data_IF_341264285113
#
_entry.id   IF_341264285113
#
_cell.length_a   1.000
_cell.length_b   1.000
_cell.length_c   1.000
_cell.angle_alpha   90.00
_cell.angle_beta   90.00
_cell.angle_gamma   90.00
#
_symmetry.space_group_name_H-M   'P 1'
#
loop_
_entity.id
_entity.type
_entity.pdbx_description
1 polymer ?
#
# COMPACT_ATOMS: atom_id res chain seq x y z
N UNK A 1 12.83 -12.08 0.89
CA UNK A 1 12.62 -13.27 1.46
C UNK A 1 11.60 -13.64 1.25
N UNK A 2 10.77 -14.90 0.17
CA UNK A 2 9.85 -15.38 0.02
C UNK A 2 9.91 -16.94 -0.31
N UNK A 3 8.77 -17.56 -0.40
CA UNK A 3 8.52 -18.97 -0.81
C UNK A 3 9.71 -19.86 -1.76
N UNK A 4 10.07 -18.70 -2.40
CA UNK A 4 11.55 -19.25 -3.47
C UNK A 4 12.31 -19.39 -2.84
N UNK A 5 12.80 -18.70 -1.71
CA UNK A 5 14.26 -18.81 -0.93
C UNK A 5 14.38 -19.48 0.51
N UNK A 6 12.91 -20.15 1.01
CA UNK A 6 13.00 -20.93 1.86
C UNK A 6 13.87 -22.52 1.89
N UNK A 7 15.05 -22.42 1.31
CA UNK A 7 16.03 -23.13 1.44
C UNK A 7 17.49 -23.06 2.00
N UNK A 8 18.01 -23.35 3.17
CA UNK A 8 19.38 -23.00 3.64
C UNK A 8 20.64 -23.24 2.76
N UNK A 9 20.37 -24.27 1.62
CA UNK A 9 21.68 -24.35 0.88
C UNK A 9 21.40 -23.23 0.21
N UNK A 10 20.34 -22.88 -0.62
CA UNK A 10 19.67 -22.06 -1.61
C UNK A 10 20.47 -20.44 -0.85
N UNK A 11 20.25 -20.52 0.47
CA UNK A 11 20.49 -19.00 0.59
C UNK A 11 21.97 -19.18 0.53
N UNK A 12 23.08 -19.97 1.28
CA UNK A 12 24.00 -19.88 1.68
C UNK A 12 24.90 -20.18 0.13
N UNK A 13 24.24 -20.85 -0.76
CA UNK A 13 25.04 -20.21 -2.50
C UNK A 13 24.90 -19.01 -2.67
N UNK A 14 23.60 -18.23 -2.43
CA UNK A 14 23.15 -16.75 -2.77
C UNK A 14 24.52 -15.68 -1.97
N UNK A 15 24.35 -16.64 -1.09
CA UNK A 15 25.58 -15.37 0.24
C UNK A 15 27.21 -15.69 -0.35
N UNK A 16 27.46 -16.98 -0.69
CA UNK A 16 28.67 -16.96 -1.46
C UNK A 16 29.41 -16.11 -2.98
N UNK A 17 27.51 -16.19 -3.66
CA UNK A 17 27.58 -15.28 -4.61
C UNK A 17 27.31 -13.79 -4.60
N UNK A 18 27.35 -13.33 -3.45
CA UNK A 18 28.00 -11.84 -3.17
C UNK A 18 26.08 -11.16 -2.12
N UNK A 19 25.64 -12.27 -1.43
CA UNK A 19 24.40 -11.51 -0.78
C UNK A 19 24.64 -10.88 0.02
N UNK A 20 24.31 -9.82 0.35
CA UNK A 20 24.79 -9.30 1.78
C UNK A 20 23.46 -8.50 2.58
N UNK A 21 22.66 -9.02 2.10
CA UNK A 21 21.12 -8.22 2.78
C UNK A 21 20.32 -9.37 2.56
N UNK A 22 19.33 -9.38 3.49
CA UNK A 22 18.20 -10.21 3.26
C UNK A 22 16.75 -9.16 3.99
N UNK A 23 15.81 -9.10 2.70
CA UNK A 23 14.63 -7.79 3.00
C UNK A 23 13.71 -8.86 3.67
N UNK A 24 12.77 -8.55 4.52
CA UNK A 24 11.71 -9.50 4.67
C UNK A 24 10.55 -8.48 4.85
N UNK A 25 9.42 -8.55 4.03
CA UNK A 25 8.35 -7.89 3.31
C UNK A 25 7.16 -8.05 4.41
N UNK A 26 6.89 -7.20 5.41
CA UNK A 26 6.00 -7.28 6.27
C UNK A 26 4.54 -6.96 5.82
N UNK A 27 4.44 -6.59 5.03
CA UNK A 27 3.15 -6.97 4.41
C UNK A 27 2.27 -7.67 3.45
N UNK A 28 3.30 -8.84 4.00
CA UNK A 28 3.08 -10.39 3.53
C UNK A 28 3.26 -11.42 4.38
N UNK A 29 2.70 -12.51 4.27
CA UNK A 29 3.01 -13.60 5.32
C UNK A 29 2.76 -13.30 6.50
N UNK A 30 2.61 -13.77 7.50
CA UNK A 30 2.70 -14.07 8.75
C UNK A 30 4.05 -14.09 10.01
N UNK A 31 3.77 -13.31 11.34
CA UNK A 31 4.52 -13.25 12.02
C UNK A 31 6.01 -14.66 12.51
N UNK A 32 5.38 -15.92 12.10
CA UNK A 32 5.40 -17.08 12.20
C UNK A 32 6.42 -17.52 10.81
N UNK A 33 6.22 -17.38 9.91
CA UNK A 33 6.94 -17.60 8.60
C UNK A 33 8.03 -16.39 8.65
N UNK A 34 7.91 -15.01 9.31
CA UNK A 34 8.65 -14.22 9.22
C UNK A 34 10.59 -14.84 9.60
N UNK A 35 9.91 -15.39 11.62
CA UNK A 35 10.64 -16.07 12.07
C UNK A 35 11.42 -16.87 11.36
N UNK A 36 10.69 -18.09 11.04
CA UNK A 36 11.16 -19.26 10.49
C UNK A 36 12.24 -18.74 9.15
N UNK A 37 11.72 -18.03 8.51
CA UNK A 37 12.59 -17.01 7.45
C UNK A 37 14.02 -16.30 7.83
N UNK A 38 13.83 -15.74 8.94
CA UNK A 38 15.23 -15.24 9.91
C UNK A 38 16.33 -16.03 9.95
N UNK A 39 15.60 -17.49 10.85
CA UNK A 39 16.23 -18.55 11.12
C UNK A 39 17.07 -19.28 10.14
N UNK A 40 16.46 -19.52 8.57
CA UNK A 40 17.36 -20.07 8.01
C UNK A 40 17.85 -19.28 7.39
N UNK A 41 17.86 -17.90 7.24
CA UNK A 41 19.22 -16.47 7.14
C UNK A 41 20.33 -16.66 8.09
N UNK A 42 20.07 -16.74 9.15
CA UNK A 42 20.90 -16.41 10.37
C UNK A 42 21.69 -18.07 10.33
N UNK A 43 21.11 -19.25 9.74
CA UNK A 43 22.32 -20.68 9.76
C UNK A 43 22.58 -20.52 8.69
N UNK A 44 22.15 -20.41 7.74
CA UNK A 44 23.00 -20.29 6.23
C UNK A 44 24.40 -19.06 6.55
N UNK A 45 23.92 -17.84 7.18
CA UNK A 45 24.67 -16.96 7.37
C UNK A 45 26.06 -17.75 8.06
N UNK A 46 25.64 -18.40 9.46
CA UNK A 46 26.34 -18.74 10.01
C UNK A 46 27.66 -20.18 9.32
N UNK A 47 27.26 -21.03 8.46
CA UNK A 47 27.36 -22.27 7.39
C UNK A 47 28.41 -21.11 6.42
N UNK A 48 28.26 -20.10 5.98
CA UNK A 48 29.39 -19.44 5.11
C UNK A 48 30.17 -18.64 5.55
N UNK A 49 29.73 -18.36 7.07
CA UNK A 49 30.74 -17.40 8.15
C UNK A 49 30.88 -16.67 7.32
N UNK A 50 29.92 -15.37 6.81
CA UNK A 50 29.14 -14.50 6.35
C UNK A 50 28.60 -13.38 6.95
N UNK A 51 28.82 -12.32 7.30
CA UNK A 51 27.93 -11.99 8.58
C UNK A 51 26.54 -11.08 7.15
N UNK A 52 25.00 -11.46 7.51
CA UNK A 52 24.36 -10.82 6.62
C UNK A 52 23.45 -9.59 7.36
N UNK A 53 23.24 -8.71 6.67
CA UNK A 53 21.70 -7.44 6.98
C UNK A 53 20.84 -7.71 7.25
N UNK A 54 19.86 -8.16 7.86
CA UNK A 54 18.44 -8.06 8.09
C UNK A 54 17.85 -6.82 7.32
N UNK A 55 16.85 -6.64 6.79
CA UNK A 55 15.80 -5.73 6.82
C UNK A 55 14.46 -6.36 7.12
N UNK A 56 13.58 -5.57 8.22
CA UNK A 56 12.37 -5.77 8.43
C UNK A 56 11.68 -4.66 7.51
N UNK A 57 11.07 -4.66 6.29
CA UNK A 57 10.05 -4.29 5.44
C UNK A 57 8.92 -3.73 6.60
N UNK A 58 8.84 -2.87 7.22
CA UNK A 58 7.51 -2.46 7.95
C UNK A 58 6.48 -2.33 6.89
N UNK A 59 5.14 -2.71 7.30
CA UNK A 59 4.04 -2.60 6.55
C UNK A 59 3.55 -0.79 7.24
N UNK A 60 4.09 0.26 6.58
CA UNK A 60 3.29 1.61 7.47
C UNK A 60 1.88 1.62 6.59
N UNK A 61 1.47 2.89 7.74
CA UNK A 61 -0.19 3.22 7.21
C UNK A 61 -0.38 3.26 6.06
N UNK A 62 -1.29 2.43 5.25
CA UNK A 62 -1.53 2.91 3.75
C UNK A 62 -2.57 3.11 3.82
N UNK A 63 -3.23 4.26 2.54
CA UNK A 63 -4.53 4.74 2.42
C UNK A 63 -5.02 3.43 1.04
N UNK A 64 -6.24 2.71 1.11
CA UNK A 64 -7.12 2.44 0.00
C UNK A 64 -8.31 2.32 -0.15
N UNK A 65 -8.56 2.48 -1.16
CA UNK A 65 -10.01 1.99 -1.56
C UNK A 65 -10.86 0.45 -1.35
N UNK A 66 -11.85 1.22 -0.67
CA UNK A 66 -13.03 -0.26 -0.55
C UNK A 66 -12.98 -1.04 -1.28
N UNK A 67 -14.04 -1.85 -1.41
CA UNK A 67 -14.58 -2.76 -2.26
C UNK A 67 -15.42 -2.16 -3.06
N UNK A 68 -15.09 -2.54 -4.66
CA UNK A 68 -16.08 -1.91 -5.75
C UNK A 68 -17.34 -3.70 -6.01
N UNK A 69 -18.18 -2.97 -5.72
CA UNK A 69 -19.76 -3.92 -6.31
C UNK A 69 -19.52 -4.98 -7.25
N UNK A 70 -18.70 -4.75 -8.75
CA UNK A 70 -18.25 -5.16 -9.38
C UNK A 70 -16.59 -6.07 -9.79
N UNK A 71 -15.87 -5.55 -8.34
CA UNK A 71 -14.52 -5.73 -8.45
C UNK A 71 -13.87 -5.16 -8.92
N UNK A 72 -14.32 -4.36 -10.02
CA UNK A 72 -13.94 -3.35 -10.86
C UNK A 72 -14.44 -2.16 -11.51
N UNK A 73 -13.99 -1.02 -11.79
CA UNK A 73 -14.77 0.25 -12.80
C UNK A 73 -13.56 0.87 -13.28
N UNK A 74 -14.25 1.16 -14.33
CA UNK A 74 -13.24 1.99 -15.75
C UNK A 74 -13.59 3.57 -15.16
N UNK A 75 -12.52 4.21 -14.54
CA UNK A 75 -12.62 5.94 -14.60
C UNK A 75 -12.20 6.94 -15.86
N UNK A 76 -13.05 7.53 -16.54
CA UNK A 76 -13.15 8.45 -17.60
C UNK A 76 -12.31 9.57 -17.20
N UNK A 77 -11.22 10.21 -18.32
CA UNK A 77 -10.49 10.98 -18.00
C UNK A 77 -11.83 12.28 -18.04
N UNK A 78 -11.93 13.14 -17.18
CA UNK A 78 -12.88 14.45 -17.14
C UNK A 78 -14.47 13.93 -16.19
N UNK A 79 -14.38 12.61 -15.82
CA UNK A 79 -15.70 12.13 -15.03
C UNK A 79 -15.54 12.73 -13.61
N UNK A 80 -16.84 12.99 -12.89
CA UNK A 80 -16.61 12.82 -11.70
C UNK A 80 -16.47 11.92 -10.65
N UNK A 81 -15.16 11.60 -9.66
CA UNK A 81 -15.41 10.61 -9.01
C UNK A 81 -15.26 10.83 -7.28
N UNK A 82 -16.32 10.39 -6.64
CA UNK A 82 -16.09 10.68 -4.99
C UNK A 82 -15.52 9.82 -3.97
N UNK A 83 -14.58 10.13 -3.09
CA UNK A 83 -14.17 9.22 -2.27
C UNK A 83 -14.62 9.76 -0.87
N UNK A 84 -15.45 8.57 0.08
CA UNK A 84 -16.23 9.08 1.54
C UNK A 84 -15.34 7.88 1.98
N UNK A 85 -15.62 8.53 3.48
CA UNK A 85 -15.28 7.69 4.93
C UNK A 85 -16.42 6.73 5.35
N UNK A 86 -17.46 6.84 4.56
CA UNK A 86 -18.20 5.74 5.22
C UNK A 86 -18.23 4.55 4.46
N UNK A 87 -17.90 3.76 5.01
CA UNK A 87 -17.54 2.09 4.70
C UNK A 87 -19.05 1.41 3.43
N UNK A 88 -18.86 1.70 2.29
CA UNK A 88 -20.23 1.75 1.68
C UNK A 88 -19.06 0.29 0.50
N UNK A 89 -20.02 -0.03 -0.51
CA UNK A 89 -19.73 -1.00 -1.60
C UNK A 89 -19.31 0.09 -2.36
N UNK A 90 -18.57 0.13 -3.18
CA UNK A 90 -17.72 1.20 -4.48
C UNK A 90 -18.48 1.00 -5.61
N UNK A 91 -18.53 2.01 -6.82
CA UNK A 91 -19.11 2.29 -8.02
C UNK A 91 -18.15 2.53 -8.96
N UNK A 92 -19.36 3.14 -9.88
CA UNK A 92 -18.03 4.01 -10.97
C UNK A 92 -17.91 5.48 -10.34
N UNK A 93 -18.66 6.04 -9.47
CA UNK A 93 -19.19 7.11 -8.78
C UNK A 93 -18.14 7.22 -7.91
N UNK A 94 -18.52 6.61 -6.91
CA UNK A 94 -17.99 6.58 -5.15
C UNK A 94 -17.16 5.30 -5.10
N UNK A 95 -16.19 5.78 -3.98
CA UNK A 95 -15.39 4.63 -3.46
C UNK A 95 -15.18 5.17 -2.06
N UNK A 96 -15.35 3.96 -1.11
CA UNK A 96 -14.76 4.06 0.60
C UNK A 96 -13.16 4.11 0.77
N UNK A 97 -12.37 4.91 1.67
CA UNK A 97 -11.24 5.46 1.83
C UNK A 97 -10.85 4.79 2.82
N UNK A 98 -10.11 4.00 3.79
CA UNK A 98 -10.32 3.43 5.00
C UNK A 98 -9.31 5.07 5.22
N UNK A 99 -9.35 6.10 5.78
CA UNK A 99 -8.99 7.05 6.32
C UNK A 99 -10.10 8.09 6.71
N UNK A 100 -10.07 7.96 7.77
CA UNK A 100 -11.19 8.91 8.35
C UNK A 100 -10.96 10.81 8.37
N UNK A 101 -9.42 10.93 8.96
CA UNK A 101 -9.27 12.16 8.63
C UNK A 101 -8.78 12.91 7.10
N UNK A 102 -8.97 12.08 6.25
CA UNK A 102 -8.29 12.65 4.72
C UNK A 102 -9.42 13.56 4.30
N UNK A 103 -10.77 14.00 4.73
CA UNK A 103 -11.37 14.91 3.94
C UNK A 103 -10.75 16.36 5.00
N UNK A 104 -10.47 16.11 6.32
CA UNK A 104 -10.02 17.39 7.08
C UNK A 104 -8.50 18.13 6.45
N UNK A 105 -7.64 17.26 5.59
CA UNK A 105 -6.68 17.26 5.52
C UNK A 105 -6.42 17.55 3.72
N UNK A 106 -7.43 17.64 3.37
CA UNK A 106 -7.20 17.92 1.67
C UNK A 106 -7.96 19.14 1.60
N UNK A 107 -7.59 19.73 0.15
CA UNK A 107 -8.16 20.81 -0.30
C UNK A 107 -8.71 20.75 -2.11
N UNK A 108 -9.28 21.74 -2.24
CA UNK A 108 -9.33 21.68 -3.64
C UNK A 108 -8.05 22.13 -4.55
N UNK A 109 -7.53 21.06 -5.32
CA UNK A 109 -6.66 21.61 -6.03
C UNK A 109 -5.77 20.28 -6.08
N UNK A 110 -5.82 19.80 -4.20
CA UNK A 110 -4.78 18.56 -3.84
C UNK A 110 -4.90 17.30 -5.63
N UNK A 111 -3.64 16.72 -5.61
CA UNK A 111 -3.82 15.38 -6.45
C UNK A 111 -4.09 14.15 -5.39
N UNK A 112 -4.57 13.48 -6.21
CA UNK A 112 -4.90 12.09 -5.37
C UNK A 112 -4.30 10.98 -6.44
N UNK A 113 -3.74 9.68 -6.29
CA UNK A 113 -2.68 9.02 -7.00
C UNK A 113 -3.67 7.79 -6.85
N UNK A 114 -4.24 7.43 -7.55
CA UNK A 114 -4.61 5.70 -6.93
C UNK A 114 -3.45 4.74 -7.98
N UNK A 115 -4.09 3.46 -7.44
CA UNK A 115 -2.91 2.22 -7.84
C UNK A 115 -1.31 2.58 -8.37
N UNK A 116 -0.68 2.98 -7.46
CA UNK A 116 0.64 3.10 -7.65
C UNK A 116 1.33 4.65 -8.64
N UNK A 117 0.35 5.10 -8.76
CA UNK A 117 -0.14 6.77 -9.71
C UNK A 117 -0.46 6.16 -11.09
N UNK A 118 -0.83 4.75 -11.57
CA UNK A 118 -1.84 4.58 -13.14
C UNK A 118 -3.14 5.48 -13.25
N UNK A 119 -3.68 5.85 -11.94
CA UNK A 119 -4.35 6.99 -11.88
C UNK A 119 -4.55 8.19 -10.92
N UNK A 120 -5.14 9.46 -11.82
CA UNK A 120 -4.91 10.23 -11.33
C UNK A 120 -6.62 11.27 -11.05
N UNK A 121 -6.54 11.53 -10.04
CA UNK A 121 -7.75 12.77 -9.43
C UNK A 121 -7.25 13.60 -9.27
N UNK A 122 -8.28 15.16 -9.00
CA UNK A 122 -7.65 15.71 -8.82
C UNK A 122 -9.15 16.70 -7.72
N UNK A 123 -8.99 17.55 -6.63
CA UNK A 123 -9.79 17.41 -5.64
C UNK A 123 -10.80 18.20 -6.13
N UNK A 124 -11.60 18.63 -6.31
CA UNK A 124 -12.49 19.83 -6.65
C UNK A 124 -12.98 20.67 -5.02
N UNK A 125 -13.53 19.77 -4.56
CA UNK A 125 -14.56 20.50 -3.30
C UNK A 125 -14.21 19.39 -1.80
N UNK A 126 -14.71 19.77 -0.74
CA UNK A 126 -14.64 18.92 0.23
C UNK A 126 -15.68 18.74 1.05
N UNK A 127 -16.49 17.81 1.50
CA UNK A 127 -17.80 17.97 2.59
C UNK A 127 -16.40 17.41 3.99
N UNK A 128 -16.23 17.90 4.62
CA UNK A 128 -15.70 17.68 6.35
C UNK A 128 -16.71 16.72 6.79
N UNK A 129 -17.92 17.56 7.25
CA UNK A 129 -18.74 17.06 7.92
C UNK A 129 -19.34 15.58 7.03
N UNK A 130 -19.40 15.49 6.30
CA UNK A 130 -19.71 14.47 5.37
C UNK A 130 -19.33 13.34 4.96
N UNK A 131 -17.87 13.55 5.41
CA UNK A 131 -16.66 12.71 5.32
C UNK A 131 -16.67 12.20 3.90
N UNK A 132 -16.79 13.10 2.85
CA UNK A 132 -16.82 13.21 1.14
C UNK A 132 -15.60 13.80 0.74
N UNK A 133 -15.51 13.52 -0.45
CA UNK A 133 -14.35 14.32 -1.16
C UNK A 133 -14.17 14.29 -2.61
N UNK A 134 -14.83 15.47 -3.03
CA UNK A 134 -15.45 15.54 -4.80
C UNK A 134 -13.76 15.73 -5.43
N UNK A 135 -14.06 15.00 -6.47
CA UNK A 135 -12.58 14.64 -7.75
C UNK A 135 -12.84 14.83 -8.46
N UNK A 136 -12.38 15.29 -9.89
CA UNK A 136 -12.62 15.01 -11.28
C UNK A 136 -11.35 14.27 -11.95
N UNK A 137 -11.44 13.12 -12.68
CA UNK A 137 -10.79 12.17 -13.06
C UNK A 137 -9.92 12.86 -13.98
N UNK A 138 -8.48 13.14 -13.70
CA UNK A 138 -7.47 13.94 -14.79
C UNK A 138 -6.97 12.76 -15.36
N UNK A 139 -6.56 11.40 -14.87
CA UNK A 139 -5.90 10.39 -15.52
C UNK A 139 -6.50 9.07 -15.42
N UNK A 140 -7.51 8.56 -16.06
CA UNK A 140 -8.24 7.68 -16.11
C UNK A 140 -7.66 6.27 -16.32
N UNK A 141 -8.28 5.36 -16.09
CA UNK A 141 -7.86 3.76 -16.44
C UNK A 141 -8.82 2.94 -15.72
N UNK A 142 -8.41 1.76 -15.74
CA UNK A 142 -9.32 0.60 -14.41
C UNK A 142 -8.87 0.68 -13.19
N UNK A 143 -9.73 1.08 -12.39
CA UNK A 143 -9.35 0.71 -11.14
C UNK A 143 -10.09 -0.73 -10.19
N UNK A 144 -9.25 -1.19 -9.42
CA UNK A 144 -10.38 -2.57 -8.61
C UNK A 144 -9.96 -2.18 -7.28
N UNK A 145 -10.54 -3.51 -6.25
CA UNK A 145 -10.93 -3.08 -4.88
C UNK A 145 -9.79 -3.03 -3.84
N UNK A 146 -9.80 -2.46 -2.93
CA UNK A 146 -8.47 -2.50 -2.39
C UNK A 146 -6.87 -1.75 -2.42
N UNK A 147 -7.12 -1.12 -3.92
CA UNK A 147 -5.80 -0.42 -4.60
C UNK A 147 -5.08 0.87 -3.47
N UNK A 148 -4.61 1.16 -3.59
CA UNK A 148 -3.50 2.23 -2.87
C UNK A 148 -3.78 3.58 -2.99
N UNK A 149 -4.17 4.08 -2.17
CA UNK A 149 -4.28 5.92 -2.64
C UNK A 149 -3.47 6.86 -1.72
N UNK A 150 -2.85 7.62 -2.66
CA UNK A 150 -1.81 8.40 -2.01
C UNK A 150 -1.97 10.05 -2.66
N UNK A 151 -1.90 11.05 -1.41
CA UNK A 151 -1.82 12.54 -1.52
C UNK A 151 -0.49 13.13 -2.10
N UNK A 152 0.01 12.97 -2.66
CA UNK A 152 1.66 13.49 -3.20
C UNK A 152 1.25 15.27 -2.71
N UNK A 153 2.40 15.42 -1.80
CA UNK A 153 2.45 17.14 -1.31
C UNK A 153 1.02 17.63 -0.14
N UNK A 154 0.52 17.14 0.63
CA UNK A 154 -0.06 16.59 1.24
C UNK A 154 0.49 16.03 2.79
N UNK A 155 0.73 16.80 3.59
CA UNK A 155 1.26 16.31 5.01
C UNK A 155 -0.43 15.62 5.90
N UNK A 156 -0.03 14.06 5.61
CA UNK A 156 -1.21 13.44 6.34
C UNK A 156 -0.99 13.09 7.51
N UNK A 157 -1.65 13.06 8.91
CA UNK A 157 -1.98 12.89 9.85
C UNK A 157 -1.64 11.22 10.70
N UNK A 158 -1.73 10.76 9.59
CA UNK A 158 -1.92 9.03 9.96
C UNK A 158 -0.34 8.41 10.86
N UNK A 159 -0.65 7.87 11.71
CA UNK A 159 -0.03 7.47 12.60
C UNK A 159 1.03 6.70 11.86
N UNK A 160 2.99 7.11 11.85
CA UNK A 160 3.51 6.05 11.32
C UNK A 160 3.71 4.86 11.95
N UNK A 161 3.13 4.12 13.35
CA UNK A 161 3.21 3.23 14.24
C UNK A 161 1.69 3.04 14.39
N UNK A 162 1.12 2.14 13.99
CA UNK A 162 -0.28 1.51 14.64
C UNK A 162 0.30 0.45 16.00
N UNK A 163 -0.89 0.46 16.64
CA UNK A 163 -0.37 -0.45 17.95
C UNK A 163 -1.19 -2.21 17.43
N UNK A 164 -0.93 -2.64 16.47
CA UNK A 164 -1.32 -3.87 15.66
C UNK A 164 0.56 -4.72 15.77
#
# INVERSE_FOLDING_TARGET
>A
MGPSTDDAALLAEMMRSGMDLARFNFSHGCHEEHARRVELVRKAAAEVEKPIALIADTKGPEMRLGIFKEGKVILKEGDSFTLTTEEIEGTQEISYVNYAGLPEELQPGNAILLSDGLLALEVTDVDVQGGKIYTKVVHGGEISSRKRVACPGVELKLPFLSEQ
#
